data_IF_903790316821
#
_entry.id   IF_903790316821
#
_cell.length_a   1.000
_cell.length_b   1.000
_cell.length_c   1.000
_cell.angle_alpha   90.00
_cell.angle_beta   90.00
_cell.angle_gamma   90.00
#
_symmetry.space_group_name_H-M   'P 1'
#
loop_
_entity.id
_entity.type
_entity.pdbx_description
1 polymer ?
#
# COMPACT_ATOMS: atom_id res chain seq x y z
N UNK A 1 -91.88 39.78 -23.07
CA UNK A 1 -91.19 38.80 -21.98
C UNK A 1 -90.06 39.22 -21.62
N UNK A 2 -89.04 39.73 -22.21
CA UNK A 2 -87.78 40.38 -21.33
C UNK A 2 -87.69 41.17 -20.39
N UNK A 3 -88.38 41.48 -20.15
CA UNK A 3 -88.20 43.09 -18.89
C UNK A 3 -88.73 41.79 -17.59
N UNK A 4 -89.39 41.11 -17.44
CA UNK A 4 -89.91 40.02 -16.00
C UNK A 4 -88.46 39.35 -15.70
N UNK A 5 -87.89 38.81 -17.15
CA UNK A 5 -86.25 38.17 -16.82
C UNK A 5 -85.26 39.04 -16.41
N UNK A 6 -85.27 40.13 -16.88
CA UNK A 6 -84.22 41.57 -15.71
C UNK A 6 -84.47 41.70 -14.79
N UNK A 7 -85.70 41.67 -14.03
CA UNK A 7 -86.55 42.02 -12.71
C UNK A 7 -86.03 41.09 -11.87
N UNK A 8 -86.00 39.50 -11.93
CA UNK A 8 -85.86 38.36 -11.72
C UNK A 8 -84.32 37.98 -10.81
N UNK A 9 -83.47 38.63 -12.36
CA UNK A 9 -81.73 38.81 -12.16
C UNK A 9 -81.26 39.70 -11.39
N UNK A 10 -81.93 41.19 -11.09
CA UNK A 10 -81.22 41.98 -10.05
C UNK A 10 -82.05 41.26 -8.84
N UNK A 11 -83.40 40.42 -8.55
CA UNK A 11 -83.67 40.34 -7.18
C UNK A 11 -82.78 39.10 -6.87
N UNK A 12 -82.41 37.86 -7.73
CA UNK A 12 -81.26 37.22 -7.49
C UNK A 12 -80.14 37.49 -7.04
N UNK A 13 -79.60 38.54 -7.57
CA UNK A 13 -78.16 39.45 -7.61
C UNK A 13 -78.33 40.29 -5.95
N UNK A 14 -78.90 41.04 -5.69
CA UNK A 14 -79.58 41.42 -4.82
C UNK A 14 -79.47 40.58 -3.03
N UNK A 15 -80.40 38.96 -3.59
CA UNK A 15 -80.00 37.94 -2.48
C UNK A 15 -79.21 37.23 -2.47
N UNK A 16 -78.34 37.17 -3.50
CA UNK A 16 -76.93 36.65 -3.03
C UNK A 16 -75.98 37.64 -2.09
N UNK A 17 -76.06 38.86 -2.57
CA UNK A 17 -75.01 40.02 -1.91
C UNK A 17 -75.72 39.52 -0.22
N UNK A 18 -76.94 40.03 -0.12
CA UNK A 18 -77.24 39.15 1.07
C UNK A 18 -77.20 38.36 1.69
N UNK A 19 -76.52 37.40 1.51
CA UNK A 19 -76.05 36.15 1.48
C UNK A 19 -75.00 36.00 2.36
N UNK A 20 -73.65 36.67 1.36
CA UNK A 20 -72.56 36.93 1.73
C UNK A 20 -72.14 38.03 2.43
N UNK A 21 -72.69 38.79 3.00
CA UNK A 21 -72.72 40.12 3.53
C UNK A 21 -73.19 39.37 5.03
N UNK A 22 -73.96 38.26 5.39
CA UNK A 22 -74.22 37.67 6.45
C UNK A 22 -73.21 36.96 6.88
N UNK A 23 -73.01 36.09 6.23
CA UNK A 23 -71.93 34.94 6.14
C UNK A 23 -70.56 35.74 6.66
N UNK A 24 -69.94 37.19 5.88
CA UNK A 24 -68.95 37.98 6.55
C UNK A 24 -69.28 38.08 8.13
N UNK A 25 -70.62 38.94 8.08
CA UNK A 25 -70.61 38.71 9.65
C UNK A 25 -70.55 37.75 10.93
N UNK A 26 -71.26 36.93 10.43
CA UNK A 26 -70.62 35.14 11.13
C UNK A 26 -69.68 35.19 11.27
N UNK A 27 -68.92 35.32 10.47
CA UNK A 27 -67.41 34.66 10.46
C UNK A 27 -66.50 35.77 11.07
N UNK A 28 -67.11 36.95 11.15
CA UNK A 28 -65.85 38.01 11.98
C UNK A 28 -66.60 38.16 13.81
N UNK A 29 -67.78 37.98 13.47
CA UNK A 29 -68.33 37.18 14.95
C UNK A 29 -67.29 35.80 15.71
N UNK A 30 -67.24 35.23 14.93
CA UNK A 30 -66.40 33.76 15.42
C UNK A 30 -64.98 34.06 15.65
N UNK A 31 -64.60 34.93 14.75
CA UNK A 31 -63.07 35.28 15.53
C UNK A 31 -62.72 36.59 16.60
N UNK A 32 -63.91 37.46 16.80
CA UNK A 32 -63.87 38.13 17.99
C UNK A 32 -64.22 36.97 19.39
N UNK A 33 -64.72 35.73 19.04
CA UNK A 33 -64.78 35.20 19.58
C UNK A 33 -64.01 33.80 20.18
N UNK A 34 -63.34 33.54 19.46
CA UNK A 34 -61.83 32.46 19.38
C UNK A 34 -60.65 33.95 20.09
N UNK A 35 -60.66 34.93 19.54
CA UNK A 35 -59.36 35.87 20.29
C UNK A 35 -59.61 35.97 21.69
N UNK A 36 -61.24 36.41 22.62
CA UNK A 36 -61.43 35.78 23.16
C UNK A 36 -61.22 34.92 24.52
N UNK A 37 -61.30 33.93 23.75
CA UNK A 37 -60.86 32.26 24.80
C UNK A 37 -59.30 32.23 24.93
N UNK A 38 -58.62 32.95 23.44
CA UNK A 38 -57.35 33.01 23.70
C UNK A 38 -56.91 33.79 24.66
N UNK A 39 -57.58 34.91 24.67
CA UNK A 39 -57.15 35.89 25.53
C UNK A 39 -57.17 35.56 27.26
N UNK A 40 -58.74 34.95 27.62
CA UNK A 40 -58.98 33.99 28.48
C UNK A 40 -57.83 33.22 28.93
N UNK A 41 -57.70 32.41 28.03
CA UNK A 41 -56.80 31.23 28.54
C UNK A 41 -55.20 32.11 29.09
N UNK A 42 -54.71 32.88 27.90
CA UNK A 42 -53.53 33.64 28.77
C UNK A 42 -53.43 34.41 30.11
N UNK A 43 -54.81 34.81 29.83
CA UNK A 43 -54.79 35.69 31.14
C UNK A 43 -55.40 35.10 32.54
N UNK A 44 -55.73 33.10 32.50
CA UNK A 44 -56.22 33.05 33.45
C UNK A 44 -54.85 32.13 34.23
N UNK A 45 -54.08 32.34 33.78
CA UNK A 45 -52.43 32.06 34.44
C UNK A 45 -52.01 30.96 35.13
N UNK A 46 -52.78 29.74 33.92
CA UNK A 46 -52.45 28.44 33.95
C UNK A 46 -51.46 27.57 33.62
N UNK A 47 -50.46 28.54 33.26
CA UNK A 47 -49.40 28.26 32.25
C UNK A 47 -48.47 28.38 32.97
N UNK A 48 -47.61 27.65 33.63
CA UNK A 48 -46.67 27.59 34.76
C UNK A 48 -45.28 28.22 33.69
N UNK A 49 -44.59 29.13 34.46
CA UNK A 49 -43.69 30.00 34.01
C UNK A 49 -42.17 28.42 33.58
N UNK A 50 -42.94 27.66 33.86
CA UNK A 50 -41.80 26.58 33.75
C UNK A 50 -41.43 25.72 32.52
N UNK A 51 -42.70 26.01 31.87
CA UNK A 51 -42.71 25.60 30.09
C UNK A 51 -42.18 26.74 29.15
N UNK A 52 -40.87 26.09 28.83
CA UNK A 52 -40.43 26.70 27.54
C UNK A 52 -41.25 27.32 26.75
N UNK A 53 -41.41 28.16 25.86
CA UNK A 53 -42.33 28.20 24.77
C UNK A 53 -41.78 27.32 23.62
N UNK A 54 -43.15 26.72 23.57
CA UNK A 54 -43.02 25.77 22.30
C UNK A 54 -42.06 25.53 20.88
N UNK A 55 -42.18 26.86 20.12
CA UNK A 55 -41.14 27.95 19.38
C UNK A 55 -39.37 27.06 19.92
N UNK A 56 -39.46 27.59 21.19
CA UNK A 56 -38.18 26.96 21.48
C UNK A 56 -38.09 25.54 21.72
N UNK A 57 -38.81 24.87 22.11
CA UNK A 57 -38.33 23.34 22.65
C UNK A 57 -38.78 22.68 20.86
N UNK A 58 -39.74 23.30 20.08
CA UNK A 58 -39.51 22.80 18.41
C UNK A 58 -38.35 22.89 17.86
N UNK A 59 -37.94 24.26 18.38
CA UNK A 59 -36.59 24.84 17.69
C UNK A 59 -35.15 23.40 18.29
N UNK A 60 -35.10 23.54 19.61
CA UNK A 60 -34.14 22.71 20.47
C UNK A 60 -34.17 21.14 19.69
N UNK A 61 -35.56 20.66 19.51
CA UNK A 61 -35.59 19.31 19.01
C UNK A 61 -35.36 19.45 17.88
N UNK A 62 -35.81 19.85 17.00
CA UNK A 62 -35.18 19.85 15.42
C UNK A 62 -33.54 20.37 15.36
N UNK A 63 -32.52 20.88 16.04
CA UNK A 63 -31.33 21.28 16.37
C UNK A 63 -30.79 19.76 17.04
N UNK A 64 -31.30 19.32 17.41
CA UNK A 64 -31.14 17.82 18.45
C UNK A 64 -31.71 16.42 16.96
N UNK A 65 -32.56 16.62 16.58
CA UNK A 65 -32.77 15.92 15.19
C UNK A 65 -31.79 16.41 14.09
N UNK A 66 -31.12 17.19 13.59
CA UNK A 66 -30.40 17.59 12.85
C UNK A 66 -29.28 16.90 13.27
N UNK A 67 -28.28 17.02 14.20
CA UNK A 67 -27.44 16.70 14.95
C UNK A 67 -27.42 15.28 15.05
N UNK A 68 -28.62 14.46 15.67
CA UNK A 68 -28.50 12.56 15.50
C UNK A 68 -28.71 12.46 14.18
N UNK A 69 -29.08 12.95 13.13
CA UNK A 69 -28.99 12.77 11.65
C UNK A 69 -27.94 12.64 11.02
N UNK A 70 -27.00 14.10 11.38
CA UNK A 70 -25.98 14.16 10.65
C UNK A 70 -24.76 13.28 11.58
N UNK A 71 -25.15 12.62 12.69
CA UNK A 71 -24.18 11.88 13.47
C UNK A 71 -24.54 9.96 13.16
N UNK A 72 -25.58 9.94 12.71
CA UNK A 72 -26.19 8.54 11.64
C UNK A 72 -25.41 8.77 10.63
N UNK A 73 -25.48 9.42 10.17
CA UNK A 73 -24.78 9.83 8.41
C UNK A 73 -23.55 9.18 8.71
N UNK A 74 -22.57 10.08 9.58
CA UNK A 74 -21.42 9.72 9.88
C UNK A 74 -21.07 8.25 10.14
N UNK A 75 -21.70 8.14 11.28
CA UNK A 75 -21.41 6.37 11.38
C UNK A 75 -21.74 5.41 10.64
N UNK A 76 -22.90 5.38 9.95
CA UNK A 76 -23.47 4.90 8.97
C UNK A 76 -21.97 4.74 8.27
N UNK A 77 -21.44 5.89 7.33
CA UNK A 77 -20.64 5.49 6.93
C UNK A 77 -19.11 4.89 7.17
N UNK A 78 -19.27 5.72 8.07
CA UNK A 78 -17.69 4.93 8.98
C UNK A 78 -18.13 3.25 9.41
N UNK A 79 -18.97 2.33 9.64
CA UNK A 79 -19.70 1.41 9.76
C UNK A 79 -18.94 0.85 8.09
N UNK A 80 -19.92 1.24 7.29
CA UNK A 80 -19.67 0.59 5.89
C UNK A 80 -17.62 0.59 5.56
N UNK A 81 -17.39 1.40 5.83
CA UNK A 81 -15.82 2.02 5.33
C UNK A 81 -15.01 0.59 6.25
N UNK A 82 -15.35 0.18 7.29
CA UNK A 82 -14.81 -0.42 8.27
C UNK A 82 -15.25 -2.21 7.77
N UNK A 83 -16.14 -2.05 8.00
CA UNK A 83 -16.89 -3.37 6.92
C UNK A 83 -16.32 -3.85 5.64
N UNK A 84 -16.01 -2.95 5.26
CA UNK A 84 -15.04 -2.52 3.65
C UNK A 84 -13.49 -3.19 4.07
N UNK A 85 -12.90 -2.10 4.40
CA UNK A 85 -11.38 -3.00 5.27
C UNK A 85 -11.21 -3.73 6.02
N UNK A 86 -12.48 -4.43 6.87
CA UNK A 86 -12.44 -5.97 7.44
C UNK A 86 -12.14 -6.92 6.22
N UNK A 87 -13.22 -6.63 5.40
CA UNK A 87 -13.64 -7.68 4.41
C UNK A 87 -12.33 -7.88 3.19
N UNK A 88 -11.90 -6.62 3.01
CA UNK A 88 -10.70 -6.43 1.95
C UNK A 88 -9.15 -7.03 2.92
N UNK A 89 -9.27 -7.16 4.54
CA UNK A 89 -7.69 -7.32 5.00
C UNK A 89 -8.03 -9.21 5.19
N UNK A 90 -9.14 -9.77 5.38
CA UNK A 90 -9.76 -10.89 5.65
C UNK A 90 -9.60 -11.46 4.05
N UNK A 91 -9.70 -11.16 3.22
CA UNK A 91 -9.36 -11.52 1.73
C UNK A 91 -8.11 -11.73 1.48
N UNK A 92 -7.68 -10.50 1.52
CA UNK A 92 -5.94 -10.40 1.54
C UNK A 92 -5.15 -11.80 2.49
N UNK A 93 -5.79 -11.39 4.02
CA UNK A 93 -4.77 -12.64 4.60
C UNK A 93 -5.17 -13.82 4.33
N UNK A 94 -6.52 -14.06 4.13
CA UNK A 94 -6.69 -15.88 3.26
C UNK A 94 -5.96 -16.00 2.01
N UNK A 95 -5.58 -15.21 1.30
CA UNK A 95 -4.95 -15.22 -0.09
C UNK A 95 -3.25 -15.96 0.31
N UNK A 96 -2.73 -14.96 1.42
CA UNK A 96 -1.48 -15.38 1.89
C UNK A 96 -1.18 -16.60 2.95
N UNK A 97 -2.36 -16.79 3.84
CA UNK A 97 -2.30 -18.15 4.48
C UNK A 97 -3.05 -19.30 4.28
N UNK A 98 -1.81 -19.75 3.50
CA UNK A 98 -2.16 -21.09 2.77
C UNK A 98 -2.97 -22.05 4.15
N UNK A 99 -4.39 -22.98 3.09
CA UNK A 99 -5.38 -22.97 3.57
C UNK A 99 -4.52 -24.97 4.46
N UNK A 100 -3.59 -24.88 3.98
CA UNK A 100 -2.40 -26.24 4.60
C UNK A 100 -1.83 -26.23 5.66
N UNK A 101 -1.48 -26.03 6.52
CA UNK A 101 -0.50 -25.99 7.57
C UNK A 101 0.89 -27.54 7.05
N UNK A 102 1.02 -27.96 6.04
CA UNK A 102 1.90 -28.85 5.22
C UNK A 102 2.40 -28.32 3.79
N UNK A 103 3.87 -28.27 3.94
CA UNK A 103 4.28 -28.18 2.69
C UNK A 103 3.93 -28.98 1.47
N UNK A 104 2.85 -28.93 0.36
CA UNK A 104 2.55 -29.65 -0.16
C UNK A 104 3.32 -29.06 -1.46
N UNK A 105 4.36 -29.68 -1.36
CA UNK A 105 5.64 -29.85 -2.52
C UNK A 105 6.07 -28.46 -2.76
N UNK A 106 7.19 -28.09 -2.23
CA UNK A 106 9.05 -27.60 -2.92
C UNK A 106 8.23 -26.08 -2.82
N UNK A 107 7.70 -25.22 -3.10
CA UNK A 107 7.43 -23.36 -3.35
C UNK A 107 7.42 -23.06 -1.91
N UNK A 108 8.43 -22.47 -2.05
CA UNK A 108 9.26 -21.16 -0.75
C UNK A 108 8.17 -20.27 -0.43
N UNK A 109 7.56 -19.95 -1.63
CA UNK A 109 6.86 -18.42 -1.78
C UNK A 109 5.49 -18.63 -2.03
N UNK A 110 4.80 -17.99 -1.06
CA UNK A 110 3.08 -17.27 -1.46
C UNK A 110 3.21 -16.48 -2.05
N UNK A 111 1.52 -16.44 -3.27
CA UNK A 111 1.45 -15.02 -3.94
C UNK A 111 0.99 -14.18 -3.00
N UNK A 112 1.92 -13.55 -3.05
CA UNK A 112 1.12 -11.90 -2.28
C UNK A 112 1.07 -10.82 -3.50
N UNK A 113 -0.23 -10.52 -3.18
CA UNK A 113 -0.62 -9.61 -4.05
C UNK A 113 -0.96 -8.08 -3.29
N UNK A 114 -1.39 -7.22 -3.50
CA UNK A 114 -1.52 -6.01 -2.87
C UNK A 114 -2.81 -5.58 -3.29
N UNK A 115 -3.96 -5.17 -2.14
CA UNK A 115 -5.51 -4.50 -2.42
C UNK A 115 -5.32 -3.36 -2.63
N UNK A 116 -6.10 -2.81 -3.66
CA UNK A 116 -6.78 -1.49 -3.89
C UNK A 116 -7.05 -0.52 -2.77
N UNK A 117 -7.33 -0.98 -2.00
CA UNK A 117 -7.73 -0.44 -0.50
C UNK A 117 -6.43 0.31 0.51
N UNK A 118 -6.43 1.37 0.76
CA UNK A 118 -5.35 2.23 1.20
C UNK A 118 -4.83 1.61 2.27
N UNK A 119 -5.57 1.32 3.19
CA UNK A 119 -4.85 0.59 4.52
C UNK A 119 -4.74 -0.14 5.02
N UNK A 120 -5.28 -1.53 3.84
CA UNK A 120 -5.03 -2.55 3.39
C UNK A 120 -3.38 -3.12 2.59
N UNK A 121 -3.79 -1.83 1.51
CA UNK A 121 -2.47 -1.90 0.79
C UNK A 121 -1.30 -1.71 2.06
N UNK A 122 -1.13 -0.31 3.13
CA UNK A 122 -0.37 0.28 3.57
C UNK A 122 0.15 -1.11 4.70
N UNK A 123 -0.94 -2.01 5.16
CA UNK A 123 -0.59 -2.69 6.13
C UNK A 123 -0.09 -4.87 5.51
N UNK A 124 -0.19 -4.42 4.44
CA UNK A 124 0.28 -5.40 3.24
C UNK A 124 1.76 -4.79 2.95
N UNK A 125 2.33 -4.08 2.33
CA UNK A 125 3.56 -4.11 1.97
C UNK A 125 4.21 -3.96 3.58
N UNK A 126 3.63 -3.38 4.53
CA UNK A 126 4.38 -3.50 6.08
C UNK A 126 4.61 -4.91 6.36
N UNK A 127 3.82 -5.74 6.48
CA UNK A 127 3.51 -7.05 6.56
C UNK A 127 4.60 -7.95 5.92
N UNK A 128 4.92 -7.77 4.52
CA UNK A 128 5.32 -8.29 3.51
C UNK A 128 7.02 -8.12 3.89
N UNK A 129 6.98 -6.71 3.97
CA UNK A 129 8.54 -6.51 4.43
C UNK A 129 9.49 -7.20 5.73
N UNK A 130 8.82 -7.06 6.79
CA UNK A 130 8.80 -7.50 8.02
C UNK A 130 8.43 -9.16 7.85
N UNK A 131 8.03 -9.69 7.15
CA UNK A 131 7.54 -11.11 6.82
C UNK A 131 9.58 -11.40 6.06
N UNK A 132 9.79 -10.38 5.34
CA UNK A 132 11.21 -11.01 4.74
C UNK A 132 12.03 -10.53 5.67
N UNK A 133 11.90 -9.81 6.36
CA UNK A 133 12.87 -9.47 7.80
C UNK A 133 13.09 -10.53 8.85
N UNK A 134 12.28 -11.04 9.25
CA UNK A 134 12.29 -12.00 9.84
C UNK A 134 12.30 -13.63 9.42
N UNK A 135 12.39 -13.22 7.68
CA UNK A 135 12.72 -14.82 7.35
C UNK A 135 13.96 -14.81 6.98
N UNK A 136 14.91 -13.48 7.24
CA UNK A 136 16.12 -13.96 6.96
C UNK A 136 17.19 -14.51 7.79
N UNK A 137 17.22 -15.18 8.65
CA UNK A 137 18.01 -16.13 9.09
C UNK A 137 17.80 -17.63 8.47
N UNK A 138 16.51 -17.70 8.36
CA UNK A 138 15.89 -19.16 7.46
C UNK A 138 16.93 -18.93 6.25
N UNK A 139 17.05 -18.15 5.38
CA UNK A 139 17.73 -18.16 4.22
C UNK A 139 18.54 -17.57 4.33
N UNK A 140 19.35 -17.10 4.89
CA UNK A 140 20.91 -17.41 5.21
C UNK A 140 20.97 -18.67 5.43
N UNK A 141 20.32 -19.39 6.03
CA UNK A 141 20.85 -21.24 7.07
C UNK A 141 20.32 -21.97 5.14
N UNK A 142 19.38 -21.97 5.01
CA UNK A 142 19.46 -22.34 3.19
C UNK A 142 20.23 -21.97 2.35
N UNK A 143 20.77 -20.94 2.38
CA UNK A 143 21.97 -20.51 1.61
C UNK A 143 23.52 -21.26 1.69
N UNK A 144 23.10 -21.76 2.88
CA UNK A 144 24.44 -22.35 3.45
C UNK A 144 26.05 -21.57 3.40
N UNK A 145 25.83 -20.33 3.66
CA UNK A 145 27.22 -19.57 3.65
C UNK A 145 28.48 -20.19 4.27
N UNK A 146 29.79 -20.01 4.08
CA UNK A 146 30.82 -20.84 4.42
C UNK A 146 30.78 -19.42 5.78
N UNK A 147 31.34 -20.13 6.51
CA UNK A 147 31.69 -19.34 8.27
C UNK A 147 33.14 -17.95 7.76
N UNK A 148 34.21 -17.88 6.21
CA UNK A 148 34.82 -17.31 6.05
C UNK A 148 35.07 -17.59 4.35
N UNK A 149 35.75 -16.44 4.00
CA UNK A 149 36.26 -15.80 2.58
C UNK A 149 35.44 -16.09 1.77
N UNK A 150 35.40 -15.29 0.60
CA UNK A 150 34.74 -14.92 -0.68
C UNK A 150 33.80 -15.96 -1.18
N UNK A 151 32.75 -15.69 -1.36
CA UNK A 151 31.62 -16.99 -2.24
C UNK A 151 30.89 -15.83 -3.53
N UNK A 152 31.44 -16.80 -4.24
CA UNK A 152 30.29 -16.31 -5.89
C UNK A 152 30.00 -17.22 -6.65
N UNK A 153 28.38 -17.89 -6.19
CA UNK A 153 28.04 -19.06 -6.92
C UNK A 153 25.89 -18.51 -7.24
N UNK A 154 25.94 -19.69 -7.39
CA UNK A 154 24.22 -20.18 -7.86
C UNK A 154 23.93 -21.37 -7.37
N UNK A 155 23.01 -21.72 -6.79
CA UNK A 155 22.54 -22.89 -6.11
C UNK A 155 21.11 -23.14 -6.98
N UNK A 156 21.20 -24.11 -7.87
CA UNK A 156 19.73 -24.78 -8.26
C UNK A 156 18.70 -25.54 -6.98
N UNK A 157 17.61 -24.91 -6.49
CA UNK A 157 17.11 -26.49 -6.20
C UNK A 157 16.01 -26.86 -6.12
N UNK A 158 16.03 -28.19 -6.42
CA UNK A 158 15.37 -29.05 -6.91
C UNK A 158 13.90 -29.12 -5.85
N UNK A 159 12.78 -28.64 -6.10
CA UNK A 159 11.58 -28.14 -5.44
C UNK A 159 10.28 -29.65 -5.69
N UNK A 160 10.87 -30.52 -6.40
CA UNK A 160 9.98 -31.73 -7.23
C UNK A 160 8.86 -30.78 -8.28
N UNK A 161 8.76 -32.14 -8.29
CA UNK A 161 7.41 -31.93 -9.59
C UNK A 161 8.14 -30.75 -11.08
N UNK A 162 8.85 -31.05 -10.82
CA UNK A 162 9.75 -30.31 -12.27
C UNK A 162 10.09 -29.19 -12.10
N UNK A 163 10.13 -28.40 -10.39
CA UNK A 163 9.94 -27.25 -10.32
C UNK A 163 11.09 -27.12 -9.75
N UNK A 164 12.06 -25.99 -10.25
CA UNK A 164 13.63 -25.48 -9.83
C UNK A 164 13.45 -23.81 -9.23
N UNK A 165 13.88 -24.40 -7.88
CA UNK A 165 14.21 -22.53 -7.10
C UNK A 165 15.25 -22.66 -7.62
N UNK A 166 16.04 -20.90 -7.52
CA UNK A 166 17.36 -20.77 -7.86
C UNK A 166 18.08 -19.89 -6.70
N UNK A 167 18.67 -19.83 -5.91
CA UNK A 167 19.56 -18.89 -4.69
C UNK A 167 20.98 -18.83 -5.21
N UNK A 168 21.24 -17.50 -5.61
CA UNK A 168 22.44 -16.73 -5.87
C UNK A 168 23.12 -16.52 -5.00
N UNK A 169 24.23 -16.67 -4.28
CA UNK A 169 25.58 -15.62 -3.42
C UNK A 169 26.59 -15.14 -3.72
N UNK A 170 26.86 -13.89 -3.05
CA UNK A 170 27.78 -13.31 -3.01
C UNK A 170 28.33 -13.02 -1.72
N UNK A 171 29.63 -13.65 -1.17
CA UNK A 171 30.36 -13.09 0.43
C UNK A 171 31.01 -12.29 0.03
N UNK A 172 31.56 -10.96 0.42
CA UNK A 172 32.67 -10.19 0.21
C UNK A 172 32.74 -9.43 1.82
N UNK A 173 34.36 -9.90 2.16
CA UNK A 173 34.67 -9.80 3.48
C UNK A 173 35.55 -8.28 3.54
N UNK A 174 35.55 -7.66 4.29
CA UNK A 174 35.88 -6.54 4.61
C UNK A 174 37.16 -6.25 5.43
N UNK A 175 38.09 -5.44 5.70
CA UNK A 175 39.14 -5.23 6.54
C UNK A 175 38.76 -3.54 7.06
N UNK A 176 37.56 -3.62 7.68
CA UNK A 176 37.29 -2.44 7.93
C UNK A 176 36.19 -2.88 9.24
N UNK A 177 36.11 -1.77 10.41
CA UNK A 177 34.79 -2.01 11.38
C UNK A 177 33.90 -1.51 10.43
N UNK A 178 32.42 -2.38 10.92
CA UNK A 178 31.09 -2.30 10.07
C UNK A 178 30.17 -0.78 10.09
N UNK A 179 30.29 0.22 10.90
CA UNK A 179 30.02 1.57 10.72
C UNK A 179 30.54 1.68 9.60
N UNK A 180 31.94 1.81 9.33
CA UNK A 180 32.48 2.28 7.86
C UNK A 180 31.81 1.93 6.63
N UNK A 181 31.93 0.21 6.83
CA UNK A 181 31.59 -0.16 5.76
C UNK A 181 30.05 0.02 4.93
N UNK A 182 29.56 0.36 6.52
CA UNK A 182 27.74 0.18 6.12
C UNK A 182 27.85 1.75 5.61
N UNK A 183 28.45 2.81 6.10
CA UNK A 183 28.20 4.28 5.85
C UNK A 183 28.27 4.59 4.07
N UNK A 184 29.46 3.51 3.66
CA UNK A 184 29.59 3.38 2.43
C UNK A 184 28.98 2.97 1.60
N UNK A 185 28.70 1.16 1.56
CA UNK A 185 27.74 0.30 1.33
C UNK A 185 26.24 0.66 1.07
N UNK A 186 25.95 1.24 2.14
CA UNK A 186 24.20 1.69 2.25
C UNK A 186 23.87 2.86 1.14
N UNK A 187 24.55 3.39 0.46
CA UNK A 187 24.58 4.32 -0.42
C UNK A 187 24.70 3.61 -2.17
N UNK A 188 25.07 2.79 -2.08
CA UNK A 188 25.13 1.86 -3.30
C UNK A 188 24.15 0.75 -3.18
N UNK A 189 23.93 -0.14 -2.68
CA UNK A 189 22.81 -0.72 -2.12
C UNK A 189 21.32 -0.08 -2.49
N UNK A 190 21.38 1.21 -1.96
CA UNK A 190 20.22 1.73 -2.18
C UNK A 190 19.86 2.29 -3.65
N UNK A 191 21.45 3.06 -4.37
CA UNK A 191 21.24 3.19 -5.59
C UNK A 191 20.64 2.06 -6.48
N UNK A 192 21.45 0.82 -5.86
CA UNK A 192 20.65 -0.37 -7.05
C UNK A 192 19.48 -0.75 -6.68
N UNK A 193 18.74 -0.70 -5.19
CA UNK A 193 17.16 -0.50 -4.55
C UNK A 193 16.25 0.33 -5.13
N UNK A 194 16.68 1.88 -5.52
CA UNK A 194 16.02 2.64 -6.45
C UNK A 194 15.79 2.43 -7.97
N UNK A 195 16.69 1.57 -8.54
CA UNK A 195 17.05 1.29 -9.60
C UNK A 195 17.72 2.16 -10.75
N UNK A 196 18.46 3.08 -9.82
CA UNK A 196 19.19 4.09 -10.55
C UNK A 196 20.22 3.11 -11.39
N UNK A 197 20.32 2.67 -11.53
CA UNK A 197 21.57 1.59 -12.25
C UNK A 197 21.11 1.08 -13.20
N UNK A 198 19.70 0.83 -14.29
CA UNK A 198 19.14 0.12 -14.68
C UNK A 198 18.85 1.05 -15.83
N UNK A 199 18.62 0.30 -16.98
CA UNK A 199 18.34 1.32 -18.07
C UNK A 199 16.52 1.64 -18.68
N UNK A 200 16.20 0.76 -17.53
CA UNK A 200 14.68 0.50 -17.61
C UNK A 200 13.76 0.99 -16.86
N UNK A 201 12.74 2.12 -17.20
CA UNK A 201 11.90 2.67 -16.52
C UNK A 201 11.54 2.43 -15.30
N UNK A 202 11.36 3.30 -13.85
CA UNK A 202 11.22 2.40 -13.15
C UNK A 202 10.70 3.67 -12.24
N UNK A 203 9.14 2.97 -11.67
CA UNK A 203 8.52 4.48 -11.46
C UNK A 203 8.42 4.26 -9.67
N UNK A 204 8.21 5.41 -8.93
CA UNK A 204 8.34 4.91 -7.39
C UNK A 204 6.58 5.16 -7.20
N UNK A 205 6.24 4.15 -6.52
CA UNK A 205 4.99 4.25 -5.66
C UNK A 205 4.37 4.55 -4.58
N UNK A 206 3.48 5.15 -4.44
CA UNK A 206 3.14 5.24 -3.03
C UNK A 206 3.83 6.05 -2.16
N UNK A 207 4.83 6.99 -2.57
CA UNK A 207 5.65 7.58 -2.04
C UNK A 207 5.31 7.87 -0.10
N UNK A 208 4.42 8.86 -0.44
CA UNK A 208 3.88 9.12 1.29
C UNK A 208 3.07 8.09 2.24
N UNK A 209 2.88 6.88 1.46
CA UNK A 209 2.53 6.06 2.17
C UNK A 209 3.25 5.32 3.08
N UNK A 210 4.41 5.20 1.96
CA UNK A 210 5.47 3.87 2.17
C UNK A 210 6.63 4.99 3.06
N UNK A 211 6.43 6.05 3.42
CA UNK A 211 7.25 7.12 4.18
C UNK A 211 6.49 7.19 5.46
N UNK A 212 5.06 6.69 5.32
CA UNK A 212 4.33 6.78 6.66
C UNK A 212 4.76 5.30 7.25
N UNK A 213 5.22 4.06 6.63
CA UNK A 213 5.45 2.78 7.15
C UNK A 213 6.70 3.11 7.89
N UNK A 214 7.58 3.14 6.98
CA UNK A 214 9.45 3.58 7.26
C UNK A 214 10.06 4.87 6.56
N UNK A 215 10.53 5.76 6.95
CA UNK A 215 11.19 6.27 6.04
C UNK A 215 12.67 5.57 5.34
N UNK A 216 13.03 4.34 5.53
CA UNK A 216 13.98 3.58 5.06
C UNK A 216 13.48 2.88 4.24
N UNK A 217 12.23 3.03 3.11
CA UNK A 217 11.63 2.13 2.48
C UNK A 217 10.72 2.56 1.64
N UNK A 218 11.07 1.40 0.38
CA UNK A 218 10.44 2.40 -1.17
C UNK A 218 9.44 1.18 -1.59
N UNK A 219 8.79 1.41 -2.51
CA UNK A 219 7.67 0.96 -3.18
C UNK A 219 8.29 1.58 -4.79
N UNK A 220 8.22 0.68 -5.67
CA UNK A 220 8.56 1.12 -7.36
C UNK A 220 7.59 -0.34 -8.25
N UNK A 221 7.79 0.45 -9.51
CA UNK A 221 7.10 -0.66 -10.63
C UNK A 221 8.43 -0.47 -11.47
N UNK A 222 8.77 -1.72 -12.23
CA UNK A 222 9.55 -1.51 -13.21
C UNK A 222 8.62 -2.52 -14.42
N UNK A 223 7.62 -1.71 -15.17
CA UNK A 223 7.30 -2.36 -16.62
C UNK A 223 8.04 -3.61 -17.34
N UNK A 224 8.28 -4.84 -17.07
CA UNK A 224 9.26 -5.20 -18.20
C UNK A 224 8.60 -5.16 -19.63
N UNK A 225 7.46 -5.70 -19.87
CA UNK A 225 6.67 -5.77 -21.17
C UNK A 225 5.04 -5.42 -20.58
N UNK A 226 4.51 -5.30 -21.87
CA UNK A 226 2.80 -4.95 -21.80
C UNK A 226 2.57 -6.12 -20.68
N UNK A 227 2.92 -7.20 -21.12
CA UNK A 227 2.52 -8.33 -19.93
C UNK A 227 2.93 -8.40 -18.51
N UNK A 228 4.37 -8.16 -18.64
CA UNK A 228 4.73 -8.52 -17.05
C UNK A 228 5.25 -7.20 -16.72
N UNK A 229 4.70 -6.73 -14.95
CA UNK A 229 5.74 -5.45 -14.02
C UNK A 229 5.88 -6.30 -12.91
N UNK A 230 7.39 -5.88 -12.42
CA UNK A 230 7.98 -5.87 -11.33
C UNK A 230 7.39 -5.03 -10.44
N UNK A 231 6.44 -5.67 -9.41
CA UNK A 231 5.89 -4.36 -8.30
C UNK A 231 7.16 -4.79 -7.01
N UNK A 232 8.68 -4.04 -6.61
CA UNK A 232 9.53 -3.98 -6.18
C UNK A 232 9.05 -3.40 -4.51
N UNK A 233 8.89 -4.27 -3.71
CA UNK A 233 9.06 -3.37 -2.31
C UNK A 233 10.50 -3.41 -1.57
N UNK A 234 11.70 -2.48 -0.94
CA UNK A 234 12.76 -2.24 -0.69
C UNK A 234 12.42 -1.98 0.93
N UNK A 235 13.06 -2.39 1.74
CA UNK A 235 13.04 -1.85 3.63
C UNK A 235 14.45 -1.94 3.76
N UNK A 236 15.19 -0.89 4.74
CA UNK A 236 16.15 -1.46 5.34
C UNK A 236 15.86 -1.64 7.00
N UNK A 237 16.79 -2.16 7.63
CA UNK A 237 16.66 -2.69 9.19
C UNK A 237 17.95 -2.44 9.70
N UNK A 238 18.23 -1.64 10.22
CA UNK A 238 20.07 -1.92 11.29
C UNK A 238 19.63 -1.33 12.11
N UNK A 239 20.14 -1.88 12.92
CA UNK A 239 20.69 -1.55 14.78
C UNK A 239 22.90 -2.35 14.48
N UNK A 240 23.35 -1.76 15.54
CA UNK A 240 24.82 -1.42 16.18
C UNK A 240 25.48 -2.77 15.45
N UNK A 241 24.57 -4.05 15.24
CA UNK A 241 25.69 -5.36 15.27
C UNK A 241 25.38 -5.67 13.85
N UNK A 242 24.16 -5.40 13.44
CA UNK A 242 23.83 -5.67 11.76
C UNK A 242 23.13 -4.80 10.72
N UNK A 243 22.57 -4.64 9.60
CA UNK A 243 22.14 -4.30 8.46
C UNK A 243 21.46 -5.23 7.73
N UNK A 244 19.95 -4.98 7.50
CA UNK A 244 19.87 -5.53 6.75
C UNK A 244 18.74 -4.81 5.28
N UNK A 245 19.30 -5.09 4.32
CA UNK A 245 18.66 -4.64 3.19
C UNK A 245 17.58 -5.02 2.78
N UNK A 246 16.68 -5.19 2.42
CA UNK A 246 15.90 -6.09 1.17
C UNK A 246 15.27 -5.87 0.19
N UNK A 247 15.29 -6.51 -0.93
CA UNK A 247 13.94 -6.49 -1.70
C UNK A 247 13.27 -7.61 -2.21
N UNK A 248 11.76 -7.78 -2.73
CA UNK A 248 10.93 -8.49 -2.82
C UNK A 248 10.25 -7.70 -3.81
N UNK A 249 9.49 -8.79 -4.86
CA UNK A 249 8.67 -8.44 -5.58
C UNK A 249 7.29 -8.73 -4.91
N UNK A 250 6.06 -8.25 -5.39
CA UNK A 250 5.19 -8.43 -5.35
C UNK A 250 4.13 -9.20 -6.28
N UNK A 251 3.20 -10.33 -6.47
CA UNK A 251 3.14 -10.90 -7.62
C UNK A 251 1.74 -9.54 -8.33
N UNK A 252 1.10 -9.01 -8.16
CA UNK A 252 -0.07 -8.02 -8.42
C UNK A 252 0.01 -6.87 -7.52
N UNK A 253 -0.32 -5.89 -8.25
CA UNK A 253 -1.15 -4.33 -7.54
C UNK A 253 -2.14 -4.57 -7.98
N UNK A 254 -3.58 -4.21 -7.53
CA UNK A 254 -4.68 -4.17 -7.77
C UNK A 254 -5.04 -2.58 -8.32
N UNK A 255 -4.32 -1.58 -8.54
CA UNK A 255 -4.33 -0.17 -8.54
C UNK A 255 -3.81 -0.03 -10.28
N UNK A 256 -2.98 -1.35 -10.87
CA UNK A 256 -1.98 -1.90 -11.79
C UNK A 256 -2.41 -2.38 -12.96
N UNK A 257 -1.67 -2.29 -13.62
CA UNK A 257 -1.91 -3.03 -14.80
C UNK A 257 -2.30 -4.43 -14.53
N UNK A 258 -2.61 -5.41 -15.02
CA UNK A 258 -3.03 -6.89 -14.53
C UNK A 258 -1.58 -7.78 -15.24
N UNK A 259 -1.02 -8.61 -14.21
CA UNK A 259 0.45 -9.22 -14.53
C UNK A 259 -0.54 -10.47 -14.78
N UNK A 260 0.18 -10.83 -16.20
CA UNK A 260 -0.10 -12.24 -16.92
C UNK A 260 1.35 -13.11 -16.61
N UNK A 261 2.42 -12.97 -16.48
CA UNK A 261 3.22 -13.15 -16.14
C UNK A 261 4.05 -12.44 -14.83
N UNK A 262 4.80 -13.40 -13.63
CA UNK A 262 5.55 -13.07 -12.99
C UNK A 262 6.45 -13.66 -12.71
N UNK A 263 7.61 -13.84 -11.67
CA UNK A 263 8.43 -14.65 -11.20
C UNK A 263 8.77 -14.31 -9.76
N UNK A 264 8.61 -14.71 -8.33
CA UNK A 264 8.57 -14.74 -6.88
C UNK A 264 10.65 -14.18 -7.28
N UNK A 265 10.99 -13.16 -6.49
CA UNK A 265 12.39 -12.74 -6.86
C UNK A 265 12.45 -11.84 -5.29
N UNK A 266 13.32 -12.66 -4.45
CA UNK A 266 13.37 -11.63 -3.00
C UNK A 266 14.94 -11.61 -3.13
N UNK A 267 15.49 -10.60 -2.58
CA UNK A 267 16.62 -10.44 -2.29
C UNK A 267 17.28 -9.79 -0.71
N UNK A 268 18.22 -10.26 0.07
CA UNK A 268 19.28 -9.80 0.87
C UNK A 268 20.19 -9.17 1.01
N UNK A 269 20.60 -8.08 1.80
CA UNK A 269 21.75 -7.32 1.94
C UNK A 269 22.54 -7.66 3.37
N UNK A 270 22.99 -8.53 3.72
CA UNK A 270 23.22 -8.86 5.36
C UNK A 270 24.32 -8.20 5.30
N UNK A 271 24.65 -7.06 6.13
CA UNK A 271 25.94 -6.24 6.83
C UNK A 271 26.02 -6.87 8.20
N UNK A 272 26.92 -7.11 8.16
CA UNK A 272 27.05 -7.48 9.57
C UNK A 272 28.90 -7.71 10.39
N UNK A 273 28.90 -7.24 11.21
CA UNK A 273 30.11 -7.30 12.19
C UNK A 273 30.82 -8.86 12.15
N UNK A 274 31.97 -9.65 12.30
CA UNK A 274 32.57 -10.60 12.57
C UNK A 274 33.69 -10.55 13.12
N UNK A 275 34.27 -9.21 13.81
CA UNK A 275 35.25 -8.82 14.11
C UNK A 275 35.20 -7.21 14.49
N UNK A 276 35.97 -6.76 15.71
CA UNK A 276 36.18 -5.03 15.48
C UNK A 276 36.58 -4.65 14.41
N UNK A 277 37.26 -4.98 13.77
CA UNK A 277 38.02 -4.59 12.45
C UNK A 277 37.53 -5.34 11.16
N UNK A 278 36.73 -6.23 10.86
CA UNK A 278 35.76 -6.71 10.42
C UNK A 278 34.60 -7.24 9.83
N UNK A 279 34.20 -6.38 8.56
CA UNK A 279 32.65 -6.70 8.45
C UNK A 279 32.93 -7.85 7.46
N UNK A 280 31.01 -8.19 7.26
CA UNK A 280 31.08 -9.01 5.91
C UNK A 280 29.80 -8.64 5.44
N UNK A 281 29.79 -8.38 3.93
CA UNK A 281 28.48 -8.70 3.41
C UNK A 281 28.25 -9.83 2.98
N UNK A 282 26.71 -10.31 3.40
CA UNK A 282 26.03 -11.43 2.80
C UNK A 282 24.87 -11.07 1.93
N UNK A 283 25.05 -10.89 0.43
CA UNK A 283 24.36 -10.97 -0.49
C UNK A 283 23.54 -12.34 -1.06
N UNK A 284 22.37 -11.83 -1.21
CA UNK A 284 21.85 -13.49 -1.28
C UNK A 284 20.38 -12.93 -2.30
N UNK A 285 20.24 -13.96 -3.33
CA UNK A 285 18.73 -13.75 -4.31
C UNK A 285 18.43 -14.94 -4.70
N UNK A 286 17.04 -15.13 -4.55
CA UNK A 286 16.36 -16.36 -4.25
C UNK A 286 15.57 -15.90 -5.48
N UNK A 287 15.39 -16.77 -6.66
CA UNK A 287 14.56 -16.75 -7.71
C UNK A 287 13.43 -18.16 -8.05
N UNK A 288 12.53 -18.26 -7.86
CA UNK A 288 11.84 -19.20 -8.06
C UNK A 288 10.84 -19.44 -9.15
N UNK A 289 10.22 -20.36 -9.32
CA UNK A 289 9.31 -20.86 -10.90
C UNK A 289 8.80 -19.63 -11.37
N UNK A 290 8.61 -19.15 -12.94
CA UNK A 290 8.03 -18.39 -13.48
C UNK A 290 6.52 -18.68 -13.60
N UNK A 291 5.63 -17.65 -13.26
CA UNK A 291 4.10 -18.20 -13.26
C UNK A 291 3.33 -17.54 -14.08
N UNK A 292 2.67 -18.09 -15.19
CA UNK A 292 2.20 -17.64 -16.41
C UNK A 292 0.57 -17.60 -16.63
N UNK A 293 0.34 -16.84 -16.47
CA UNK A 293 -1.61 -16.96 -16.06
C UNK A 293 -2.26 -17.62 -15.51
N UNK A 294 -1.40 -17.94 -13.88
CA UNK A 294 -1.59 -18.26 -12.67
C UNK A 294 -1.10 -20.01 -12.93
N UNK A 295 -0.49 -20.14 -13.80
CA UNK A 295 0.30 -22.08 -13.61
C UNK A 295 1.67 -21.56 -13.67
N UNK A 296 1.88 -22.87 -12.66
CA UNK A 296 3.65 -22.63 -12.37
C UNK A 296 4.07 -23.37 -13.57
N UNK A 297 5.12 -22.67 -14.29
CA UNK A 297 6.08 -23.44 -15.18
C UNK A 297 6.89 -24.14 -13.98
N UNK A 298 7.08 -25.26 -14.79
CA UNK A 298 8.40 -26.32 -15.03
C UNK A 298 9.37 -26.18 -15.66
N UNK A 299 10.72 -26.40 -15.15
CA UNK A 299 11.99 -26.01 -16.07
C UNK A 299 12.06 -26.69 -17.24
N UNK A 300 11.36 -27.64 -17.58
CA UNK A 300 11.16 -27.89 -18.68
C UNK A 300 10.09 -27.56 -20.03
N UNK A 301 9.34 -26.65 -19.23
CA UNK A 301 8.24 -25.24 -20.01
C UNK A 301 9.50 -24.41 -20.30
N UNK A 302 10.05 -23.93 -19.50
CA UNK A 302 11.08 -22.67 -19.82
C UNK A 302 12.17 -23.47 -20.77
N UNK A 303 12.75 -24.27 -20.48
CA UNK A 303 13.43 -24.73 -22.26
C UNK A 303 12.90 -24.65 -22.97
N UNK A 304 11.68 -25.27 -22.96
CA UNK A 304 10.93 -24.93 -24.48
C UNK A 304 10.85 -23.67 -24.84
N UNK A 305 10.28 -23.03 -23.73
CA UNK A 305 9.97 -21.71 -23.95
C UNK A 305 11.11 -20.67 -24.41
N UNK A 306 12.19 -21.29 -24.41
CA UNK A 306 13.76 -20.96 -24.84
C UNK A 306 13.73 -21.60 -26.17
N UNK A 307 13.15 -22.27 -26.50
CA UNK A 307 13.52 -23.04 -27.84
C UNK A 307 14.20 -24.18 -28.37
N UNK A 308 14.59 -24.68 -27.29
CA UNK A 308 16.13 -25.61 -26.72
C UNK A 308 15.39 -26.92 -27.32
N UNK A 309 15.86 -27.58 -28.35
CA UNK A 309 15.34 -28.87 -28.94
C UNK A 309 15.83 -29.92 -27.74
N UNK A 310 15.52 -30.91 -26.87
CA UNK A 310 16.05 -31.34 -25.81
C UNK A 310 15.10 -32.73 -25.70
N UNK A 311 14.14 -32.93 -26.94
CA UNK A 311 13.40 -34.35 -27.42
C UNK A 311 14.16 -35.59 -27.67
N UNK A 312 15.13 -35.41 -27.62
CA UNK A 312 16.08 -36.52 -27.57
C UNK A 312 17.09 -36.94 -26.13
N UNK A 313 17.36 -36.34 -25.49
CA UNK A 313 18.02 -36.23 -24.80
C UNK A 313 17.47 -36.90 -23.11
N UNK A 314 17.88 -37.90 -22.53
CA UNK A 314 17.28 -38.27 -21.31
C UNK A 314 17.18 -36.84 -20.12
N UNK A 315 16.56 -36.58 -19.35
CA UNK A 315 16.23 -36.17 -17.94
C UNK A 315 16.76 -35.66 -17.32
N UNK A 316 17.81 -36.09 -17.23
CA UNK A 316 19.11 -35.37 -16.96
C UNK A 316 20.05 -35.05 -17.63
N UNK A 317 20.13 -34.87 -18.60
CA UNK A 317 20.87 -34.21 -19.81
C UNK A 317 19.96 -33.09 -20.03
N UNK A 318 18.33 -32.93 -20.03
CA UNK A 318 17.93 -32.15 -20.27
C UNK A 318 18.26 -30.82 -19.22
N UNK A 319 17.76 -31.65 -17.79
CA UNK A 319 18.41 -30.63 -17.01
C UNK A 319 19.65 -29.77 -16.93
N UNK A 320 20.68 -30.30 -17.15
CA UNK A 320 21.83 -30.03 -17.40
C UNK A 320 21.58 -29.10 -18.36
N UNK A 321 21.21 -29.03 -19.53
CA UNK A 321 21.03 -27.98 -20.72
C UNK A 321 20.22 -27.10 -19.73
N UNK A 322 18.87 -27.12 -19.03
CA UNK A 322 18.22 -26.35 -18.34
C UNK A 322 19.38 -25.10 -17.27
N UNK A 323 20.32 -25.40 -16.53
CA UNK A 323 21.49 -25.15 -15.84
C UNK A 323 22.35 -24.49 -16.63
N UNK A 324 22.92 -24.45 -17.63
CA UNK A 324 23.81 -23.93 -18.70
C UNK A 324 22.86 -22.66 -19.78
N UNK A 325 21.70 -22.73 -19.59
CA UNK A 325 21.05 -22.00 -20.70
C UNK A 325 20.83 -20.91 -19.22
N UNK A 326 20.82 -21.15 -17.81
CA UNK A 326 20.24 -20.29 -16.87
C UNK A 326 21.44 -19.73 -16.18
N UNK A 327 22.57 -20.62 -15.89
CA UNK A 327 24.11 -20.11 -15.60
C UNK A 327 24.99 -18.86 -16.10
N UNK A 328 25.14 -18.89 -17.39
CA UNK A 328 25.69 -17.50 -17.98
C UNK A 328 25.38 -16.25 -17.88
N UNK A 329 24.16 -15.98 -18.00
CA UNK A 329 23.54 -14.66 -17.68
C UNK A 329 23.46 -14.29 -15.60
N UNK A 330 23.21 -15.11 -15.07
CA UNK A 330 23.35 -14.95 -13.77
C UNK A 330 24.56 -14.98 -13.49
N UNK A 331 25.47 -15.51 -13.90
CA UNK A 331 27.09 -15.16 -13.76
C UNK A 331 27.58 -14.03 -13.76
N UNK A 332 26.98 -13.68 -14.92
CA UNK A 332 27.87 -11.71 -15.29
C UNK A 332 27.34 -11.09 -14.37
N UNK A 333 25.94 -11.00 -13.68
CA UNK A 333 24.92 -10.29 -13.00
C UNK A 333 25.84 -9.99 -12.01
N UNK A 334 26.44 -11.78 -11.41
CA UNK A 334 27.20 -12.15 -10.33
C UNK A 334 28.16 -10.88 -9.90
N UNK A 335 29.22 -11.19 -11.68
CA UNK A 335 30.68 -10.86 -11.14
C UNK A 335 30.88 -9.08 -10.86
N UNK A 336 29.43 -8.64 -11.56
CA UNK A 336 28.94 -7.34 -11.77
C UNK A 336 28.77 -6.87 -10.65
N UNK A 337 27.90 -7.61 -9.44
CA UNK A 337 27.64 -6.86 -8.29
C UNK A 337 28.89 -7.48 -7.59
N UNK A 338 29.61 -8.21 -7.76
CA UNK A 338 30.78 -8.42 -6.73
C UNK A 338 31.88 -6.95 -6.93
N UNK A 339 32.09 -6.68 -8.68
CA UNK A 339 32.39 -5.75 -9.06
C UNK A 339 32.24 -4.41 -8.40
N UNK A 340 31.12 -4.32 -8.39
CA UNK A 340 30.33 -3.22 -7.56
C UNK A 340 30.19 -3.16 -6.09
N UNK A 341 29.96 -3.82 -5.46
CA UNK A 341 30.42 -4.01 -3.96
C UNK A 341 31.40 -3.86 -3.73
N UNK A 342 32.36 -4.29 -4.37
CA UNK A 342 33.95 -4.43 -3.94
C UNK A 342 34.78 -3.23 -3.89
N UNK A 343 35.00 -2.81 -2.45
CA UNK A 343 35.67 -1.28 -2.38
C UNK A 343 36.71 -1.11 -2.22
N UNK A 344 37.30 -0.30 -3.69
CA UNK A 344 38.69 0.66 -3.74
C UNK A 344 39.16 0.99 -2.33
N UNK A 345 40.86 1.02 -2.39
CA UNK A 345 41.78 1.92 -1.51
C UNK A 345 40.99 3.17 -1.66
N UNK A 346 41.04 3.88 -0.50
CA UNK A 346 40.18 4.91 -0.59
C UNK A 346 39.03 5.45 -0.57
N UNK A 347 38.00 4.71 -0.86
CA UNK A 347 36.50 4.87 -0.51
C UNK A 347 36.34 4.85 1.15
N UNK A 348 37.03 3.75 1.50
CA UNK A 348 37.07 3.67 3.17
C UNK A 348 37.50 4.92 4.23
N UNK A 349 38.08 6.14 3.33
CA UNK A 349 38.96 7.05 4.19
C UNK A 349 37.70 8.55 4.07
N UNK A 350 36.88 8.46 3.46
CA UNK A 350 36.28 9.90 3.14
C UNK A 350 35.22 10.57 3.94
N UNK A 351 35.07 9.76 4.83
CA UNK A 351 34.39 10.24 6.00
C UNK A 351 33.94 10.85 7.52
N UNK A 352 35.69 11.39 7.61
CA UNK A 352 35.81 11.73 8.95
C UNK A 352 35.62 13.24 8.97
N UNK A 353 35.18 13.84 7.84
CA UNK A 353 35.88 15.25 7.86
C UNK A 353 34.13 16.02 7.69
N UNK A 354 33.04 16.24 8.12
CA UNK A 354 31.99 16.96 8.15
C UNK A 354 31.61 16.87 9.67
N UNK A 355 32.58 17.69 10.32
CA UNK A 355 32.65 18.42 11.45
C UNK A 355 33.42 19.44 11.94
N UNK A 356 33.95 20.37 11.06
CA UNK A 356 34.12 21.58 11.75
C UNK A 356 34.02 22.51 10.49
N UNK A 357 33.30 23.81 10.65
CA UNK A 357 33.59 25.30 10.41
C UNK A 357 32.11 25.17 9.36
N UNK A 358 30.92 26.04 9.87
CA UNK A 358 30.41 27.52 9.07
C UNK A 358 30.09 28.01 10.37
N UNK A 359 30.37 28.64 11.11
CA UNK A 359 30.16 30.19 12.10
C UNK A 359 29.90 31.48 11.50
N UNK A 360 28.68 31.73 11.11
CA UNK A 360 27.79 33.67 11.35
C UNK A 360 28.58 34.09 10.18
N UNK A 361 28.25 33.98 8.65
CA UNK A 361 27.78 35.71 8.21
C UNK A 361 26.61 36.16 7.55
N UNK A 362 25.99 37.09 8.60
CA UNK A 362 24.69 37.89 8.23
C UNK A 362 25.08 38.69 6.91
N UNK A 363 23.93 38.87 5.85
CA UNK A 363 24.48 39.57 5.22
C UNK A 363 23.67 40.86 5.50
N UNK A 364 24.13 41.89 5.54
CA UNK A 364 24.46 44.01 5.50
C UNK A 364 23.21 44.31 4.53
N UNK A 365 21.96 44.89 4.53
CA UNK A 365 21.72 45.59 3.74
C UNK A 365 22.20 46.85 3.23
N UNK A 366 22.02 47.06 2.07
CA UNK A 366 22.41 47.86 1.08
C UNK A 366 21.21 48.51 0.45
N UNK A 367 20.89 49.74 1.01
CA UNK A 367 19.80 50.56 0.66
C UNK A 367 20.82 51.15 -0.88
N UNK A 368 20.00 51.57 -1.84
CA UNK A 368 20.02 52.81 -3.20
C UNK A 368 19.42 53.44 -3.80
N UNK A 369 18.20 53.97 -3.58
CA UNK A 369 18.26 55.38 -4.39
C UNK A 369 17.90 55.33 -5.93
#
# INVERSE_FOLDING_TARGET
MEDVERVRNRLKQRRHRARLMRKRKELLAEIDELQKVLYRLVRRGNVPPTLLPWPEVAASLGAAATKAQYTCTQLRFHSRRMLHLVRAMTSWVTSIVRSRNLPQSGSLVALVTLSAEPVARRVGLDWFTQHMYHNTQRMLQLSAFPVGGPVLDILPFDCGNDISDTVRRLQIMYDAPLCTVYTVLRGKIWSKLRGDMYPWASEVLDNDMVQSIDANMLYRRSPLDAEESNYYVCREFANDDHAVLLVGNLHQDATQPRNERWRPRMFWYVLESVGPETARLRMMSYSGPQLVNGVVLTWQDELASAGEDVSGLSAGEQFTRYQALVGPEWQSLLESDRAFFTLKPGELVGTSDASSTSSTRAPRTKRNT
#
